data_IF_223269916699
#
_entry.id   IF_223269916699
#
_cell.length_a   1.000
_cell.length_b   1.000
_cell.length_c   1.000
_cell.angle_alpha   90.00
_cell.angle_beta   90.00
_cell.angle_gamma   90.00
#
_symmetry.space_group_name_H-M   'P 1'
#
loop_
_entity.id
_entity.type
_entity.pdbx_description
1 polymer ?
#
# COMPACT_ATOMS: atom_id res chain seq x y z
N UNK A 1 0.29 1.73 -16.62
CA UNK A 1 -0.81 2.59 -15.39
C UNK A 1 -1.44 0.77 -14.71
N UNK A 2 -1.56 0.60 -13.73
CA UNK A 2 -1.92 -0.57 -12.53
C UNK A 2 -3.62 0.46 -12.22
N UNK A 3 -4.14 -1.13 -11.83
CA UNK A 3 -5.80 -0.48 -10.99
C UNK A 3 -5.46 -0.67 -9.97
N UNK A 4 -6.14 0.36 -9.05
CA UNK A 4 -5.68 0.22 -7.66
C UNK A 4 -7.16 -0.11 -6.80
N UNK A 5 -7.14 -1.26 -5.93
CA UNK A 5 -7.89 -1.44 -4.90
C UNK A 5 -7.56 -1.53 -3.65
N UNK A 6 -8.75 -0.98 -2.84
CA UNK A 6 -7.93 -0.69 -1.35
C UNK A 6 -9.12 -1.23 -1.00
N UNK A 7 -8.72 -2.51 0.13
CA UNK A 7 -9.47 -3.76 0.76
C UNK A 7 -10.25 -2.79 2.00
N UNK A 8 -10.98 -3.12 2.64
CA UNK A 8 -12.15 -2.27 3.66
C UNK A 8 -10.87 -2.49 4.79
N UNK A 9 -10.36 -3.04 5.02
CA UNK A 9 -9.42 -3.25 6.65
C UNK A 9 -8.47 -1.86 6.25
N UNK A 10 -7.70 -1.80 5.17
CA UNK A 10 -6.69 -0.63 4.82
C UNK A 10 -7.65 0.77 4.45
N UNK A 11 -8.69 0.86 4.03
CA UNK A 11 -9.41 1.87 4.23
C UNK A 11 -10.33 2.29 5.25
N UNK A 12 -10.68 1.12 6.16
CA UNK A 12 -11.30 1.63 7.89
C UNK A 12 -9.53 2.11 8.82
N UNK A 13 -8.55 1.91 8.12
CA UNK A 13 -7.02 2.27 8.38
C UNK A 13 -7.07 3.73 7.94
N UNK A 14 -7.32 3.74 6.96
CA UNK A 14 -6.87 5.59 6.31
C UNK A 14 -8.45 6.00 7.21
N UNK A 15 -9.33 6.25 7.42
CA UNK A 15 -10.41 6.94 8.00
C UNK A 15 -10.04 6.82 9.66
N UNK A 16 -9.12 6.33 9.95
CA UNK A 16 -8.59 6.04 11.42
C UNK A 16 -7.85 7.38 11.77
N UNK A 17 -6.55 7.29 11.12
CA UNK A 17 -5.65 8.35 10.73
C UNK A 17 -5.96 9.59 10.47
N UNK A 18 -5.04 10.92 10.74
CA UNK A 18 -4.76 12.13 10.45
C UNK A 18 -4.89 12.23 8.88
N UNK A 19 -6.40 13.17 8.54
CA UNK A 19 -6.75 13.71 7.36
C UNK A 19 -5.46 13.50 6.14
N UNK A 20 -4.35 14.54 6.92
CA UNK A 20 -2.78 14.90 5.95
C UNK A 20 -1.63 13.41 5.58
N UNK A 21 -1.90 12.84 6.87
CA UNK A 21 -1.13 11.37 6.63
C UNK A 21 -2.02 10.48 5.47
N UNK A 22 -3.45 10.41 5.19
CA UNK A 22 -4.04 9.56 4.75
C UNK A 22 -4.12 9.96 3.43
N UNK A 23 -4.07 11.44 3.01
CA UNK A 23 -3.88 12.32 1.68
C UNK A 23 -2.50 11.72 1.34
N UNK A 24 -1.24 11.61 1.77
CA UNK A 24 -0.03 11.25 1.57
C UNK A 24 0.25 9.67 1.04
N UNK A 25 -0.26 9.30 1.69
CA UNK A 25 -0.70 7.61 1.55
C UNK A 25 -1.31 6.81 0.69
N UNK A 26 -2.89 8.45 0.17
CA UNK A 26 -2.95 7.94 -1.33
C UNK A 26 -2.25 8.44 -2.37
N UNK A 27 -1.62 9.90 -2.25
CA UNK A 27 -0.95 10.18 -3.25
C UNK A 27 0.02 9.53 -3.62
N UNK A 28 0.82 8.86 -2.55
CA UNK A 28 1.98 7.87 -2.53
C UNK A 28 1.45 6.46 -3.46
N UNK A 29 0.33 5.79 -3.16
CA UNK A 29 -0.24 4.49 -3.76
C UNK A 29 -0.90 4.98 -5.22
N UNK A 30 -1.07 6.34 -5.68
CA UNK A 30 -1.68 6.71 -6.93
C UNK A 30 -0.19 6.83 -7.80
N UNK A 31 1.12 7.61 -7.38
CA UNK A 31 2.43 7.74 -7.89
C UNK A 31 2.67 6.36 -8.28
N UNK A 32 2.89 5.38 -7.72
CA UNK A 32 3.38 3.81 -7.90
C UNK A 32 2.52 3.01 -9.18
N UNK A 33 1.58 4.04 -9.32
CA UNK A 33 0.67 3.07 -10.52
C UNK A 33 1.49 2.94 -11.58
N UNK A 34 2.06 3.72 -11.81
CA UNK A 34 3.24 3.61 -12.90
C UNK A 34 3.94 2.50 -13.25
N UNK A 35 5.09 2.47 -12.50
CA UNK A 35 6.07 1.16 -11.93
C UNK A 35 6.01 1.45 -10.47
N UNK A 36 5.48 0.34 -10.29
CA UNK A 36 5.33 0.41 -8.40
C UNK A 36 6.35 -0.76 -7.96
N UNK A 37 7.41 -1.44 -8.92
CA UNK A 37 8.31 -2.51 -8.32
C UNK A 37 9.36 -1.68 -7.99
N UNK A 38 10.23 -0.43 -8.09
CA UNK A 38 11.14 0.37 -7.65
C UNK A 38 10.66 1.17 -6.52
N UNK A 39 9.07 0.90 -5.58
CA UNK A 39 8.72 2.06 -4.42
C UNK A 39 9.02 0.72 -3.25
N UNK A 40 8.97 -0.67 -3.89
CA UNK A 40 8.05 -1.97 -3.59
C UNK A 40 9.46 -2.86 -2.89
N UNK A 41 8.84 -3.44 -1.58
CA UNK A 41 10.20 -4.40 -1.19
C UNK A 41 9.05 -5.37 -1.25
N UNK A 42 9.44 -6.67 -1.40
CA UNK A 42 8.81 -7.75 -1.03
C UNK A 42 8.84 -8.42 0.10
N UNK A 43 8.21 -9.03 0.72
CA UNK A 43 8.01 -9.50 1.98
C UNK A 43 8.79 -10.72 1.97
N UNK A 44 9.62 -11.10 3.24
CA UNK A 44 10.22 -12.50 3.09
C UNK A 44 9.20 -13.53 3.32
N UNK A 45 9.24 -14.70 2.95
CA UNK A 45 8.60 -16.13 2.42
C UNK A 45 6.77 -15.71 1.73
N UNK A 46 6.94 -14.84 1.12
CA UNK A 46 5.08 -14.46 0.64
C UNK A 46 5.47 -13.84 -0.88
N UNK A 47 4.32 -13.41 -1.15
CA UNK A 47 4.23 -12.96 -2.83
C UNK A 47 3.47 -11.60 -2.65
N UNK A 48 3.80 -10.77 -1.34
CA UNK A 48 3.21 -9.92 -0.90
C UNK A 48 4.32 -8.68 -0.72
N UNK A 49 4.23 -7.66 -0.96
CA UNK A 49 4.93 -6.78 -1.32
C UNK A 49 4.83 -5.50 -0.09
N UNK A 50 5.88 -4.83 0.37
CA UNK A 50 5.46 -3.59 1.49
C UNK A 50 5.75 -2.16 0.62
N UNK A 51 5.49 -1.16 0.72
CA UNK A 51 5.67 0.21 0.44
C UNK A 51 5.90 0.97 2.14
N UNK A 52 6.64 1.70 1.89
CA UNK A 52 6.91 2.51 3.14
C UNK A 52 6.06 3.90 2.90
N UNK A 53 5.15 4.74 3.59
CA UNK A 53 5.30 5.71 3.34
C UNK A 53 4.82 6.60 4.51
N UNK A 54 6.13 7.77 4.70
CA UNK A 54 6.41 8.39 5.97
C UNK A 54 6.74 7.57 6.98
N UNK A 55 5.83 7.30 8.35
CA UNK A 55 5.53 6.55 9.62
C UNK A 55 4.82 5.69 9.47
N UNK A 56 3.89 5.33 8.17
CA UNK A 56 3.42 4.32 7.70
C UNK A 56 4.18 2.98 6.78
N UNK A 57 3.52 2.01 6.74
CA UNK A 57 3.42 0.43 5.74
C UNK A 57 2.31 0.33 5.39
N UNK A 58 2.26 -0.01 3.94
CA UNK A 58 0.78 -0.96 3.63
C UNK A 58 1.46 -2.08 2.55
N UNK A 59 0.55 -3.22 3.02
CA UNK A 59 0.84 -4.45 2.70
C UNK A 59 0.07 -4.38 1.35
N UNK A 60 0.90 -4.47 -0.11
CA UNK A 60 0.29 -4.54 -1.38
C UNK A 60 0.22 -6.33 -1.80
N UNK A 61 -0.58 -7.02 -2.58
CA UNK A 61 -0.52 -7.46 -3.47
C UNK A 61 -0.77 -6.99 -4.89
N UNK A 62 0.68 -7.54 -5.68
CA UNK A 62 0.51 -7.15 -7.24
C UNK A 62 0.26 -8.28 -8.34
N UNK A 63 -0.99 -8.21 -8.97
CA UNK A 63 -1.18 -9.30 -9.69
C UNK A 63 -0.14 -8.26 -11.22
N UNK A 64 0.58 -9.08 -11.59
CA UNK A 64 1.31 -8.77 -12.91
C UNK A 64 -0.03 -8.48 -14.06
N UNK A 65 -0.58 -10.03 -14.28
CA UNK A 65 -1.18 -10.02 -15.26
C UNK A 65 -2.34 -9.30 -15.55
N UNK A 66 -2.90 -9.15 -14.09
CA UNK A 66 -4.17 -7.79 -13.99
C UNK A 66 -4.06 -6.67 -14.12
N UNK A 67 -2.31 -6.07 -13.96
CA UNK A 67 -1.92 -4.67 -14.07
C UNK A 67 -2.40 -4.46 -12.92
N UNK A 68 -3.08 -4.92 -11.88
CA UNK A 68 -3.67 -4.66 -10.52
C UNK A 68 -2.58 -4.66 -9.18
N UNK A 69 -2.60 -3.33 -8.65
CA UNK A 69 -2.40 -3.23 -7.17
C UNK A 69 -3.24 -3.44 -6.30
N UNK A 70 -3.36 -4.31 -4.86
CA UNK A 70 -4.29 -4.52 -4.02
C UNK A 70 -4.09 -4.28 -2.84
N UNK A 71 -4.06 -3.32 -2.59
CA UNK A 71 -4.08 -2.52 -0.96
C UNK A 71 -4.76 -3.40 0.26
N UNK A 72 -3.86 -4.46 0.83
CA UNK A 72 -4.50 -5.63 2.11
C UNK A 72 -4.56 -4.79 3.31
N UNK A 73 -3.14 -3.99 3.77
CA UNK A 73 -3.36 -3.43 4.71
C UNK A 73 -2.82 -2.26 4.82
N UNK A 74 -3.04 -1.50 6.11
CA UNK A 74 -1.99 -0.37 6.06
C UNK A 74 -1.78 -0.05 7.88
N UNK A 75 -1.12 0.14 8.26
CA UNK A 75 -0.32 0.13 9.49
C UNK A 75 0.49 1.09 9.97
N UNK A 76 1.02 1.68 11.33
CA UNK A 76 1.85 2.48 11.89
C UNK A 76 3.52 1.30 11.60
N UNK A 77 4.41 1.58 11.26
CA UNK A 77 5.75 1.36 11.22
C UNK A 77 5.81 0.16 12.35
N UNK A 78 5.45 0.47 13.59
CA UNK A 78 5.94 0.02 15.14
C UNK A 78 4.57 -1.35 15.42
N UNK A 79 3.38 -0.92 14.76
CA UNK A 79 2.64 -2.20 14.87
C UNK A 79 2.39 -3.15 13.12
N UNK A 80 3.47 -2.46 12.46
CA UNK A 80 3.37 -3.99 11.53
C UNK A 80 4.57 -4.47 11.21
N UNK A 81 4.47 -5.73 12.59
CA UNK A 81 4.83 -6.82 12.49
C UNK A 81 4.62 -7.57 13.62
#
# INVERSE_FOLDING_TARGET
MHSLQIEEIAERFLKKIQKKDADMILKKLYSIRENPFPHLKKLKGSKLWRLRVLKYRAILDIIVSGRKIIVLRIGYRKNVY
#
